data_IF_093105438657
#
_entry.id   IF_093105438657
#
_cell.length_a   1.000
_cell.length_b   1.000
_cell.length_c   1.000
_cell.angle_alpha   90.00
_cell.angle_beta   90.00
_cell.angle_gamma   90.00
#
_symmetry.space_group_name_H-M   'P 1'
#
loop_
_entity.id
_entity.type
_entity.pdbx_description
1 polymer ?
#
# COMPACT_ATOMS: atom_id res chain seq x y z
N UNK A 1 -9.44 0.36 -16.40
CA UNK A 1 -10.31 -0.08 -15.15
C UNK A 1 -10.29 -1.76 -14.85
N UNK A 2 -10.18 -2.48 -15.77
CA UNK A 2 -10.04 -4.23 -15.70
C UNK A 2 -9.00 -4.38 -14.97
N UNK A 3 -7.86 -3.83 -14.22
CA UNK A 3 -6.79 -4.49 -13.20
C UNK A 3 -7.05 -3.88 -11.83
N UNK A 4 -8.13 -3.01 -11.39
CA UNK A 4 -8.43 -2.42 -10.35
C UNK A 4 -9.47 -3.29 -9.59
N UNK A 5 -10.41 -3.72 -10.63
CA UNK A 5 -11.87 -4.07 -10.32
C UNK A 5 -11.48 -5.99 -10.05
N UNK A 6 -12.24 -6.68 -9.07
CA UNK A 6 -12.51 -8.30 -9.41
C UNK A 6 -13.68 -8.37 -8.91
N UNK A 7 -14.67 -9.31 -9.75
CA UNK A 7 -15.99 -9.46 -9.70
C UNK A 7 -16.84 -7.97 -8.96
N UNK A 8 -16.65 -7.20 -9.68
CA UNK A 8 -17.27 -5.66 -9.65
C UNK A 8 -17.28 -5.01 -8.54
N UNK A 9 -16.20 -5.28 -7.54
CA UNK A 9 -15.68 -4.88 -6.38
C UNK A 9 -14.22 -4.21 -7.14
N UNK A 10 -13.93 -3.30 -5.84
CA UNK A 10 -11.94 -2.65 -6.21
C UNK A 10 -11.03 -4.00 -5.53
N UNK A 11 -10.02 -4.43 -5.75
CA UNK A 11 -9.38 -5.02 -5.08
C UNK A 11 -8.47 -4.57 -3.83
N UNK A 12 -8.38 -5.17 -3.14
CA UNK A 12 -7.68 -4.85 -1.84
C UNK A 12 -6.34 -5.01 -2.51
N UNK A 13 -5.41 -4.14 -1.84
CA UNK A 13 -4.06 -3.92 -1.87
C UNK A 13 -3.31 -4.91 -0.59
N UNK A 14 -3.06 -6.52 -0.82
CA UNK A 14 -2.21 -7.31 0.13
C UNK A 14 -1.08 -7.34 0.27
N UNK A 15 -0.70 -8.46 -1.11
CA UNK A 15 0.24 -9.03 -1.60
C UNK A 15 1.14 -8.15 -2.63
N UNK A 16 2.01 -8.20 -2.87
CA UNK A 16 3.00 -7.99 -4.22
C UNK A 16 3.01 -8.43 -5.46
N UNK A 17 2.25 -9.96 -5.21
CA UNK A 17 2.65 -10.31 -6.69
C UNK A 17 0.84 -10.04 -7.07
N UNK A 18 -0.11 -9.10 -6.88
CA UNK A 18 -1.05 -8.71 -7.45
C UNK A 18 -0.73 -7.48 -8.37
N UNK A 19 0.38 -7.44 -8.35
CA UNK A 19 0.74 -5.89 -9.59
C UNK A 19 1.35 -6.95 -10.66
N UNK A 20 0.80 -7.08 -11.66
CA UNK A 20 1.34 -7.11 -12.94
C UNK A 20 2.72 -6.31 -13.48
N UNK A 21 3.47 -7.05 -14.31
CA UNK A 21 3.80 -5.80 -14.95
C UNK A 21 3.27 -4.57 -15.45
N UNK A 22 2.15 -4.80 -16.10
CA UNK A 22 1.48 -3.73 -16.74
C UNK A 22 1.03 -2.93 -16.02
N UNK A 23 0.66 -3.32 -14.72
CA UNK A 23 -0.11 -2.61 -14.08
C UNK A 23 0.58 -1.84 -13.22
N UNK A 24 1.77 -2.31 -12.79
CA UNK A 24 2.96 -1.52 -11.90
C UNK A 24 3.82 -0.34 -13.13
N UNK A 25 3.25 -0.55 -14.30
CA UNK A 25 4.14 0.36 -16.02
C UNK A 25 2.84 1.64 -15.35
N UNK A 26 1.77 1.30 -15.47
CA UNK A 26 0.34 2.26 -15.33
C UNK A 26 0.37 3.14 -13.76
N UNK A 27 0.98 2.05 -12.90
CA UNK A 27 1.09 2.87 -12.05
C UNK A 27 1.92 4.08 -11.79
N UNK A 28 3.27 3.70 -12.34
CA UNK A 28 4.46 4.54 -12.47
C UNK A 28 4.29 5.70 -13.35
N UNK A 29 3.35 5.86 -14.09
CA UNK A 29 2.93 6.80 -15.28
C UNK A 29 1.90 7.54 -14.46
N UNK A 30 0.97 6.71 -13.71
CA UNK A 30 0.15 7.88 -13.11
C UNK A 30 0.61 8.56 -11.33
N UNK A 31 1.66 7.74 -10.90
CA UNK A 31 3.20 8.83 -10.32
C UNK A 31 3.67 10.09 -10.82
N UNK A 32 4.37 9.68 -12.11
CA UNK A 32 5.00 10.74 -12.56
C UNK A 32 3.51 12.41 -12.71
N UNK A 33 2.58 11.63 -13.63
CA UNK A 33 1.78 12.39 -13.78
C UNK A 33 1.34 13.61 -12.15
N UNK A 34 1.10 12.96 -11.49
CA UNK A 34 0.89 13.58 -10.11
C UNK A 34 1.81 13.94 -9.44
N UNK A 35 2.85 13.26 -9.76
CA UNK A 35 4.51 14.44 -9.23
C UNK A 35 4.73 15.64 -10.20
N UNK A 36 4.35 15.69 -11.70
CA UNK A 36 3.93 16.86 -12.56
C UNK A 36 2.85 17.67 -11.61
N UNK A 37 2.12 17.15 -11.48
CA UNK A 37 0.76 18.40 -11.24
C UNK A 37 1.29 19.02 -9.75
N UNK A 38 1.75 18.36 -8.41
CA UNK A 38 2.43 19.25 -7.20
C UNK A 38 3.17 20.68 -7.59
N UNK A 39 3.66 20.42 -8.62
CA UNK A 39 4.28 21.84 -9.12
C UNK A 39 3.90 22.74 -9.29
N UNK A 40 2.19 22.97 -9.21
CA UNK A 40 1.70 23.95 -10.30
C UNK A 40 0.33 23.97 -9.64
N UNK A 41 -0.23 25.20 -8.82
CA UNK A 41 -0.92 25.40 -8.57
C UNK A 41 -2.37 24.90 -8.91
N UNK A 42 -2.97 24.65 -9.99
CA UNK A 42 -3.94 24.49 -10.70
C UNK A 42 -3.70 22.71 -11.01
N UNK A 43 -2.40 21.96 -10.70
CA UNK A 43 -2.34 21.18 -10.47
C UNK A 43 -3.01 20.44 -9.56
N UNK A 44 -2.20 21.38 -8.48
CA UNK A 44 -2.84 20.81 -6.70
C UNK A 44 -4.56 20.88 -6.59
N UNK A 45 -4.89 22.23 -6.94
CA UNK A 45 -6.56 22.03 -6.79
C UNK A 45 -6.97 20.94 -7.30
N UNK A 46 -6.45 20.56 -8.85
CA UNK A 46 -6.97 19.21 -9.60
C UNK A 46 -7.40 18.42 -8.68
N UNK A 47 -5.60 17.65 -8.14
CA UNK A 47 -6.19 16.74 -7.57
C UNK A 47 -6.57 16.65 -5.88
N UNK A 48 -6.51 17.81 -5.78
CA UNK A 48 -7.37 17.85 -4.26
C UNK A 48 -9.06 17.96 -4.50
N UNK A 49 -9.18 18.44 -5.59
CA UNK A 49 -10.99 17.83 -6.23
C UNK A 49 -11.04 16.27 -6.70
N UNK A 50 -9.59 15.39 -7.03
CA UNK A 50 -10.62 14.04 -7.46
C UNK A 50 -11.20 13.17 -6.40
N UNK A 51 -11.05 13.02 -5.18
CA UNK A 51 -11.57 12.07 -4.28
C UNK A 51 -12.19 12.89 -2.95
N UNK A 52 -12.27 14.14 -3.36
CA UNK A 52 -12.94 15.05 -2.14
C UNK A 52 -14.63 14.74 -1.98
N UNK A 53 -14.85 13.57 -2.17
CA UNK A 53 -16.03 13.28 -2.14
C UNK A 53 -16.36 11.93 -1.16
N UNK A 54 -14.25 11.11 -1.10
CA UNK A 54 -14.51 10.17 -0.15
C UNK A 54 -13.34 10.19 0.91
N UNK A 55 -13.47 9.13 1.91
CA UNK A 55 -13.41 9.02 3.37
C UNK A 55 -12.01 7.55 3.18
N UNK A 56 -10.56 7.96 4.09
CA UNK A 56 -10.09 6.84 4.33
C UNK A 56 -9.41 6.81 5.93
N UNK A 57 -9.86 5.65 6.31
CA UNK A 57 -9.76 5.44 7.64
C UNK A 57 -8.00 4.62 7.56
N UNK A 58 -7.27 5.86 8.51
CA UNK A 58 -5.63 5.30 8.66
C UNK A 58 -5.44 4.53 10.43
N UNK A 59 -5.86 2.75 10.05
CA UNK A 59 -5.53 2.39 11.27
C UNK A 59 -4.56 1.75 11.17
N UNK A 60 -3.95 2.64 11.96
CA UNK A 60 -2.36 2.21 12.46
C UNK A 60 -1.71 1.68 13.76
N UNK A 61 -2.02 0.39 14.48
CA UNK A 61 -1.92 0.59 15.32
C UNK A 61 -0.52 -0.56 15.87
N UNK A 62 0.35 -0.35 14.93
CA UNK A 62 1.81 -0.50 15.09
C UNK A 62 2.52 0.97 14.94
N UNK A 63 3.48 1.51 15.91
CA UNK A 63 4.34 2.32 15.60
C UNK A 63 5.09 2.43 13.89
N UNK A 64 4.76 3.34 13.06
CA UNK A 64 5.20 4.08 12.39
C UNK A 64 4.86 5.22 11.60
N UNK A 65 5.78 6.42 11.99
CA UNK A 65 5.63 7.33 11.78
C UNK A 65 5.44 8.08 10.08
N UNK A 66 6.91 7.27 9.57
CA UNK A 66 7.03 7.94 8.20
C UNK A 66 5.73 7.09 7.43
N UNK A 67 5.34 5.47 7.23
CA UNK A 67 4.57 4.80 6.42
C UNK A 67 3.23 5.36 6.82
N UNK A 68 2.66 6.25 8.22
CA UNK A 68 1.43 6.74 8.56
C UNK A 68 1.43 8.01 7.90
N UNK A 69 2.38 9.20 7.97
CA UNK A 69 2.75 10.50 7.07
C UNK A 69 2.49 9.94 5.88
N UNK A 70 3.27 9.30 5.61
CA UNK A 70 3.38 9.16 3.77
C UNK A 70 1.14 8.26 3.20
N UNK A 71 0.47 7.98 3.73
CA UNK A 71 -0.36 7.99 3.45
C UNK A 71 -1.44 8.97 3.70
N UNK A 72 -1.16 9.61 4.93
CA UNK A 72 -2.36 10.34 5.30
C UNK A 72 -1.88 11.44 4.26
N UNK A 73 -0.69 12.20 4.29
CA UNK A 73 0.12 12.95 3.20
C UNK A 73 -0.60 12.77 1.76
N UNK A 74 -0.62 11.59 1.26
CA UNK A 74 -1.62 10.83 -0.08
C UNK A 74 -2.94 11.55 -0.23
N UNK A 75 -3.79 10.52 0.83
CA UNK A 75 -5.14 11.04 1.59
C UNK A 75 -5.47 12.20 0.98
N UNK A 76 -5.12 13.28 1.75
CA UNK A 76 -5.13 14.53 1.70
C UNK A 76 -4.46 15.06 0.21
N UNK A 77 -3.63 14.95 -0.70
CA UNK A 77 -3.22 15.02 -1.64
C UNK A 77 -4.06 15.04 -2.61
N UNK A 78 -5.15 14.26 -2.72
CA UNK A 78 -6.44 13.65 -3.55
C UNK A 78 -7.56 13.92 -3.06
N UNK A 79 -7.62 15.03 -1.54
CA UNK A 79 -8.93 15.49 -1.15
C UNK A 79 -9.95 14.95 -0.26
N UNK A 80 -9.12 13.45 -0.02
CA UNK A 80 -9.94 12.43 0.96
C UNK A 80 -10.07 13.50 2.14
N UNK A 81 -11.03 13.25 3.25
CA UNK A 81 -11.31 13.25 4.63
C UNK A 81 -10.58 11.73 4.71
N UNK A 82 -10.06 12.13 6.45
CA UNK A 82 -9.35 11.12 6.99
C UNK A 82 -9.45 11.04 8.53
N UNK A 83 -9.45 9.63 8.77
CA UNK A 83 -9.86 9.50 10.58
C UNK A 83 -8.40 8.42 10.48
N UNK A 84 -8.42 8.82 11.79
CA UNK A 84 -7.06 7.46 12.54
C UNK A 84 -7.40 7.38 13.54
N UNK A 85 -6.57 5.89 13.71
CA UNK A 85 -6.30 4.96 14.81
C UNK A 85 -5.12 4.53 15.19
N UNK A 86 -4.49 5.29 16.13
CA UNK A 86 -2.82 5.12 16.25
C UNK A 86 -2.71 4.09 17.44
N UNK A 87 -3.53 4.03 18.46
CA UNK A 87 -3.23 3.29 19.58
C UNK A 87 -4.86 2.57 19.98
N UNK A 88 -4.64 1.00 19.44
CA UNK A 88 -6.24 0.52 19.74
C UNK A 88 -6.49 0.48 21.52
N UNK A 89 -5.75 1.06 22.54
CA UNK A 89 -5.79 0.82 23.70
C UNK A 89 -7.08 2.45 23.78
N UNK A 90 -6.80 3.27 23.44
CA UNK A 90 -7.74 4.36 23.56
C UNK A 90 -8.66 4.00 22.52
N UNK A 91 -8.92 3.63 21.67
CA UNK A 91 -10.22 3.44 21.13
C UNK A 91 -11.40 2.51 21.20
N UNK A 92 -11.00 1.19 21.53
CA UNK A 92 -12.18 0.04 22.14
C UNK A 92 -11.59 -1.02 23.16
N UNK A 93 -10.45 -0.76 23.39
CA UNK A 93 -10.04 -2.62 24.22
C UNK A 93 -10.13 -1.87 26.11
N UNK A 94 -10.33 -0.86 26.03
CA UNK A 94 -11.24 -0.66 27.62
C UNK A 94 -12.74 -0.73 27.41
N UNK A 95 -13.62 -0.74 26.48
CA UNK A 95 -14.74 -1.15 26.68
C UNK A 95 -15.68 -2.88 26.10
N UNK A 96 -14.48 -3.54 26.17
CA UNK A 96 -14.58 -4.82 26.06
C UNK A 96 -15.21 -5.27 24.63
N UNK A 97 -15.12 -4.44 23.22
CA UNK A 97 -15.10 -4.14 22.29
C UNK A 97 -14.42 -5.21 21.03
N UNK A 98 -14.51 -6.05 20.50
CA UNK A 98 -13.27 -6.49 19.67
C UNK A 98 -12.35 -5.53 18.43
N UNK A 99 -11.19 -5.71 18.38
CA UNK A 99 -10.82 -5.29 17.04
C UNK A 99 -11.42 -5.66 16.19
N UNK A 100 -12.08 -6.58 15.47
CA UNK A 100 -12.48 -7.16 14.34
C UNK A 100 -13.53 -6.16 14.23
N UNK A 101 -14.82 -5.98 15.30
CA UNK A 101 -15.74 -5.24 15.68
C UNK A 101 -15.56 -3.82 15.19
N UNK A 102 -14.25 -2.98 15.68
CA UNK A 102 -13.74 -1.76 15.09
C UNK A 102 -13.76 -1.64 14.38
N UNK A 103 -12.89 -2.30 13.22
CA UNK A 103 -12.79 -2.30 11.82
C UNK A 103 -14.11 -2.38 11.28
N UNK A 104 -14.97 -3.24 11.68
CA UNK A 104 -16.44 -3.36 10.90
C UNK A 104 -16.88 -1.89 11.01
N UNK A 105 -17.36 -1.36 12.24
CA UNK A 105 -17.36 -0.41 12.17
C UNK A 105 -17.56 0.89 11.60
N UNK A 106 -15.91 1.00 11.55
CA UNK A 106 -15.16 1.78 10.63
C UNK A 106 -15.59 1.71 9.27
N UNK A 107 -15.37 0.66 8.69
CA UNK A 107 -16.08 0.23 7.02
C UNK A 107 -17.31 1.16 6.94
N UNK A 108 -18.35 1.20 7.72
CA UNK A 108 -19.81 1.76 7.76
C UNK A 108 -19.70 3.25 7.25
N UNK A 109 -18.19 3.90 7.77
CA UNK A 109 -18.13 5.24 7.78
C UNK A 109 -16.91 6.10 6.46
N UNK A 110 -16.29 4.81 6.37
CA UNK A 110 -14.95 5.07 5.60
C UNK A 110 -15.30 4.40 4.26
N UNK A 111 -14.80 5.16 2.92
CA UNK A 111 -14.53 4.58 1.73
C UNK A 111 -13.34 3.10 1.35
N UNK A 112 -12.16 3.43 2.23
CA UNK A 112 -11.13 3.30 1.68
C UNK A 112 -10.48 2.60 3.78
N UNK A 113 -9.55 1.83 3.70
CA UNK A 113 -8.83 1.48 5.28
C UNK A 113 -7.95 0.76 5.19
N UNK A 114 -6.81 1.96 4.90
CA UNK A 114 -5.41 1.57 5.33
C UNK A 114 -4.81 0.71 6.70
N UNK A 115 -4.55 -0.04 6.95
CA UNK A 115 -3.99 -0.87 8.06
C UNK A 115 -3.19 -1.27 8.02
N UNK A 116 -2.41 -1.00 9.31
CA UNK A 116 -1.35 -1.24 9.30
C UNK A 116 -1.08 -2.30 11.31
N UNK A 117 -0.90 -3.53 11.50
CA UNK A 117 -1.37 -4.10 12.33
C UNK A 117 -0.07 -5.18 13.15
N UNK A 118 -0.15 -5.20 14.16
CA UNK A 118 1.31 -6.31 14.61
C UNK A 118 0.93 -7.74 14.36
N UNK A 119 -0.48 -7.90 14.27
CA UNK A 119 -1.02 -9.28 14.18
C UNK A 119 -0.68 -9.89 12.69
N UNK A 120 -0.21 -11.09 12.32
CA UNK A 120 0.29 -11.51 11.24
C UNK A 120 -1.00 -11.55 10.65
N UNK A 121 -1.24 -11.69 9.11
CA UNK A 121 -2.46 -11.98 8.80
C UNK A 121 -3.76 -11.47 9.07
N UNK A 122 -3.56 -10.07 10.04
CA UNK A 122 -5.26 -9.94 10.10
C UNK A 122 -5.42 -8.59 9.34
N UNK A 123 -4.95 -8.12 8.24
CA UNK A 123 -5.12 -7.28 7.18
C UNK A 123 -5.53 -8.23 6.01
N UNK A 124 -5.50 -9.28 5.97
CA UNK A 124 -5.65 -10.24 4.45
C UNK A 124 -7.06 -10.62 5.49
N UNK A 125 -7.20 -11.11 6.99
CA UNK A 125 -8.49 -11.90 7.76
C UNK A 125 -9.71 -10.77 7.50
N UNK A 126 -9.06 -9.17 8.06
CA UNK A 126 -10.41 -8.07 7.92
C UNK A 126 -10.61 -8.21 6.22
N UNK A 127 -9.76 -8.41 5.52
CA UNK A 127 -10.16 -8.15 3.63
C UNK A 127 -11.48 -9.34 3.32
N UNK A 128 -11.07 -10.59 3.91
CA UNK A 128 -11.53 -11.51 3.71
C UNK A 128 -13.60 -11.49 4.11
N UNK A 129 -12.97 -10.82 5.46
CA UNK A 129 -14.51 -10.78 6.50
C UNK A 129 -15.27 -10.05 5.73
N UNK A 130 -14.56 -8.35 5.80
CA UNK A 130 -15.63 -7.26 5.04
C UNK A 130 -15.99 -7.85 3.72
N UNK A 131 -15.06 -8.72 2.75
CA UNK A 131 -15.50 -8.87 1.01
C UNK A 131 -17.30 -10.23 1.57
N UNK A 132 -17.44 -10.87 2.54
CA UNK A 132 -18.32 -11.62 3.10
C UNK A 132 -19.54 -11.01 3.76
N UNK A 133 -19.21 -9.75 4.06
CA UNK A 133 -21.01 -8.72 4.78
C UNK A 133 -21.69 -7.90 3.81
N UNK A 134 -21.43 -8.44 2.38
CA UNK A 134 -22.10 -7.40 1.70
C UNK A 134 -21.78 -6.16 1.91
N UNK A 135 -20.76 -5.98 2.26
CA UNK A 135 -20.25 -3.88 1.83
C UNK A 135 -18.86 -4.04 2.05
N UNK A 136 -17.92 -4.46 0.70
CA UNK A 136 -16.53 -4.45 0.32
C UNK A 136 -15.86 -3.27 0.53
N UNK A 137 -15.45 -2.68 1.57
CA UNK A 137 -14.56 -1.69 1.56
C UNK A 137 -12.99 -2.04 1.45
N UNK A 138 -12.50 -1.43 0.44
CA UNK A 138 -10.97 -1.78 -0.35
C UNK A 138 -9.97 -1.60 1.45
N UNK A 139 -9.52 -2.54 1.32
CA UNK A 139 -8.13 -2.67 2.46
C UNK A 139 -6.93 -2.19 1.77
N UNK A 140 -6.10 -1.20 2.23
CA UNK A 140 -4.76 -1.20 2.00
C UNK A 140 -3.58 -1.45 2.65
N UNK A 141 -2.99 -2.13 2.63
CA UNK A 141 -1.62 -3.31 3.29
C UNK A 141 -0.47 -2.25 3.55
N UNK A 142 -0.39 -1.79 5.22
CA UNK A 142 0.32 -0.38 5.01
C UNK A 142 1.74 -1.31 6.01
N UNK A 143 1.76 -2.24 5.41
CA UNK A 143 3.24 -3.34 6.35
C UNK A 143 2.46 -3.56 7.26
N UNK A 144 1.60 -4.50 7.45
CA UNK A 144 1.46 -5.55 8.61
C UNK A 144 2.26 -6.71 8.74
N UNK A 145 2.74 -6.96 10.27
CA UNK A 145 2.86 -8.06 10.47
C UNK A 145 4.60 -8.47 10.34
N UNK A 146 4.67 -9.50 9.90
CA UNK A 146 5.95 -9.88 9.47
C UNK A 146 6.04 -10.34 7.41
N UNK A 147 4.55 -10.26 7.34
CA UNK A 147 4.45 -10.80 5.68
C UNK A 147 4.60 -10.24 4.75
N UNK A 148 3.92 -9.13 4.47
CA UNK A 148 3.98 -8.49 3.67
C UNK A 148 4.36 -6.89 3.70
N UNK A 149 5.05 -6.15 2.66
CA UNK A 149 4.76 -4.42 2.37
C UNK A 149 4.90 -4.18 0.92
N UNK A 150 3.27 -4.12 0.24
CA UNK A 150 3.38 -4.31 -1.16
C UNK A 150 3.39 -2.42 -1.83
N UNK A 151 3.11 -1.69 -0.84
CA UNK A 151 3.09 -0.61 -1.19
C UNK A 151 5.01 0.48 -1.00
N UNK A 152 6.19 -0.20 -0.11
CA UNK A 152 7.19 -0.32 -0.12
C UNK A 152 7.86 -0.93 -1.22
N UNK A 153 7.42 -2.29 -1.42
CA UNK A 153 7.90 -2.91 -2.79
C UNK A 153 7.47 -1.63 -4.38
N UNK A 154 6.11 -1.50 -4.43
CA UNK A 154 6.01 -0.60 -5.83
C UNK A 154 6.81 0.69 -5.53
N UNK A 155 7.19 1.92 -4.59
CA UNK A 155 7.54 2.82 -3.83
C UNK A 155 9.24 2.57 -4.59
N UNK A 156 9.45 1.22 -4.17
CA UNK A 156 11.49 0.88 -4.81
C UNK A 156 11.50 0.26 -6.12
N UNK A 157 10.30 0.00 -6.62
CA UNK A 157 10.67 -0.77 -8.28
C UNK A 157 10.32 1.18 -8.57
N UNK A 158 9.61 1.53 -8.58
CA UNK A 158 9.43 2.76 -9.22
C UNK A 158 10.45 3.94 -9.10
N UNK A 159 11.10 3.99 -8.17
CA UNK A 159 12.65 4.50 -8.00
C UNK A 159 13.52 4.22 -9.09
N UNK A 160 13.68 2.64 -8.90
CA UNK A 160 14.07 1.75 -9.84
C UNK A 160 14.35 1.79 -11.51
N UNK A 161 12.73 2.04 -11.88
CA UNK A 161 12.24 2.21 -13.18
C UNK A 161 12.67 3.90 -13.64
N UNK A 162 12.72 5.09 -12.94
CA UNK A 162 13.04 6.18 -13.17
C UNK A 162 14.24 6.23 -12.94
N UNK A 163 15.47 5.50 -12.44
CA UNK A 163 16.71 5.68 -12.49
C UNK A 163 17.46 4.80 -13.29
N UNK A 164 16.32 3.77 -13.96
CA UNK A 164 16.45 3.12 -15.56
C UNK A 164 16.12 3.49 -16.56
N UNK A 165 15.20 4.57 -16.60
CA UNK A 165 14.31 4.46 -17.44
C UNK A 165 15.31 4.98 -18.72
N UNK A 166 16.20 5.63 -18.75
CA UNK A 166 17.40 5.91 -19.97
C UNK A 166 18.41 4.73 -20.07
N UNK A 167 18.85 3.85 -19.15
CA UNK A 167 19.28 2.65 -19.33
C UNK A 167 18.78 1.44 -19.60
N UNK A 168 17.81 1.28 -19.94
CA UNK A 168 17.23 -0.21 -20.79
C UNK A 168 15.95 -0.43 -19.63
N UNK A 169 15.53 0.21 -18.98
CA UNK A 169 14.33 -0.30 -17.49
C UNK A 169 14.74 -0.75 -16.81
N UNK A 170 14.18 -2.15 -15.94
CA UNK A 170 14.72 -2.68 -14.88
C UNK A 170 15.23 -4.13 -15.62
N UNK A 171 14.64 -4.57 -16.92
CA UNK A 171 15.25 -5.89 -17.54
C UNK A 171 16.86 -6.19 -17.61
N UNK A 172 17.48 -7.28 -17.44
CA UNK A 172 18.97 -7.17 -17.97
C UNK A 172 19.74 -6.67 -17.33
N UNK A 173 19.48 -6.68 -15.65
CA UNK A 173 20.60 -6.27 -14.69
C UNK A 173 20.43 -7.09 -13.59
N UNK A 174 21.43 -6.62 -12.66
CA UNK A 174 21.89 -7.42 -11.59
C UNK A 174 21.68 -6.65 -10.23
N UNK A 175 21.06 -7.52 -9.48
CA UNK A 175 20.01 -6.34 -8.14
C UNK A 175 20.92 -7.17 -6.95
N UNK A 176 21.64 -6.31 -6.10
CA UNK A 176 21.92 -6.99 -4.63
C UNK A 176 21.56 -6.56 -3.68
N UNK A 177 20.61 -7.46 -2.81
CA UNK A 177 20.20 -7.69 -1.42
C UNK A 177 21.17 -7.62 -0.56
N UNK A 178 21.25 -6.55 0.58
CA UNK A 178 21.99 -6.33 1.69
C UNK A 178 21.50 -6.03 3.37
N UNK A 179 21.73 -7.27 3.86
CA UNK A 179 21.38 -7.22 5.51
C UNK A 179 20.56 -7.97 6.02
N UNK A 180 19.61 -7.65 6.60
CA UNK A 180 18.87 -8.62 7.38
C UNK A 180 17.43 -9.33 6.26
N UNK A 181 17.83 -10.12 5.70
CA UNK A 181 17.60 -10.47 4.49
C UNK A 181 15.96 -11.87 5.31
N UNK A 182 16.42 -12.53 6.16
CA UNK A 182 15.27 -13.04 6.70
C UNK A 182 13.84 -12.20 7.68
N UNK A 183 14.27 -11.30 7.97
CA UNK A 183 13.02 -10.42 8.36
C UNK A 183 12.70 -9.13 7.97
N UNK A 184 13.64 -9.40 6.42
CA UNK A 184 13.51 -8.02 5.56
C UNK A 184 11.96 -8.09 5.00
N UNK A 185 10.99 -7.92 5.22
CA UNK A 185 9.90 -7.68 4.67
C UNK A 185 9.48 -7.29 3.30
N UNK A 186 10.22 -5.75 3.15
CA UNK A 186 10.15 -4.57 2.49
C UNK A 186 10.83 -5.74 0.89
N UNK A 187 12.34 -6.01 1.45
CA UNK A 187 13.29 -6.65 0.24
C UNK A 187 12.33 -8.14 0.10
N UNK A 188 11.86 -8.85 0.64
CA UNK A 188 10.72 -10.20 0.08
C UNK A 188 9.71 -9.50 -0.67
N UNK A 189 9.10 -8.67 -0.56
CA UNK A 189 8.52 -8.12 -1.34
C UNK A 189 8.91 -7.51 -2.69
N UNK A 190 9.82 -6.59 -2.73
CA UNK A 190 10.66 -6.36 -4.07
C UNK A 190 11.48 -7.18 -5.11
N UNK A 191 11.54 -8.31 -4.38
CA UNK A 191 12.19 -9.59 -4.83
C UNK A 191 11.48 -10.22 -5.56
N UNK A 192 9.94 -10.34 -5.25
CA UNK A 192 8.94 -10.75 -6.00
C UNK A 192 8.37 -9.84 -6.66
N UNK A 193 8.03 -8.59 -7.20
CA UNK A 193 7.88 -7.98 -8.31
C UNK A 193 9.04 -7.66 -9.16
N UNK A 194 10.48 -7.82 -9.13
CA UNK A 194 11.59 -7.70 -9.27
C UNK A 194 11.64 -8.86 -10.19
N UNK A 195 11.73 -10.19 -9.71
CA UNK A 195 11.22 -12.01 -10.20
C UNK A 195 10.24 -11.69 -11.26
N UNK A 196 9.60 -10.88 -11.78
CA UNK A 196 8.36 -10.56 -13.47
C UNK A 196 9.20 -10.52 -14.56
N UNK A 197 10.33 -9.14 -14.03
CA UNK A 197 10.42 -8.80 -14.91
C UNK A 197 11.86 -9.79 -15.82
N UNK A 198 12.34 -9.37 -17.03
CA UNK A 198 13.20 -10.43 -17.94
C UNK A 198 14.62 -10.61 -17.90
N UNK A 199 15.26 -11.37 -17.44
CA UNK A 199 16.95 -11.39 -17.41
C UNK A 199 17.66 -10.85 -16.37
N UNK A 200 16.68 -10.67 -14.74
CA UNK A 200 16.96 -10.11 -13.49
C UNK A 200 17.71 -11.06 -12.92
N UNK A 201 18.94 -10.59 -13.03
CA UNK A 201 20.23 -11.45 -11.75
C UNK A 201 19.96 -10.70 -10.38
N UNK A 202 20.02 -11.30 -9.37
CA UNK A 202 19.50 -10.98 -7.81
C UNK A 202 20.86 -11.63 -6.71
N UNK A 203 21.76 -10.87 -6.06
CA UNK A 203 22.69 -11.22 -5.46
C UNK A 203 21.80 -11.16 -3.87
N UNK A 204 22.11 -11.95 -3.14
CA UNK A 204 21.66 -11.93 -1.39
C UNK A 204 22.58 -12.25 -0.45
N UNK A 205 23.14 -10.63 -0.06
CA UNK A 205 24.38 -10.50 0.85
C UNK A 205 23.37 -10.24 2.32
N UNK A 206 23.74 -11.36 3.07
CA UNK A 206 23.24 -11.58 4.62
C UNK A 206 24.32 -12.30 5.56
N UNK A 207 24.45 -11.98 6.52
CA UNK A 207 24.95 -12.63 7.97
C UNK A 207 24.61 -14.09 7.72
N UNK A 208 25.59 -14.92 7.82
CA UNK A 208 24.92 -16.37 8.15
C UNK A 208 23.74 -16.64 9.24
#
# INVERSE_FOLDING_TARGET
MQHYEKDGRLQHVMLSHQFSIKLMEELFDIADHVKGMTRKPNGIEFLKSLLSHKKAMLYFTQPSTRTFLSFLTACQMVGMDTGEVRDPSLSSEYKGESQEDGVRVFSSYFDLIIMRDPKPGFCEYMAYLLDNTGRSVPIMNGGSGKDQHPTQALLDLYTMHRSFQHKGGISKKRYAFVGDLLRGRAVRSSVMLLSQYKDVEMDFVAPS
#
